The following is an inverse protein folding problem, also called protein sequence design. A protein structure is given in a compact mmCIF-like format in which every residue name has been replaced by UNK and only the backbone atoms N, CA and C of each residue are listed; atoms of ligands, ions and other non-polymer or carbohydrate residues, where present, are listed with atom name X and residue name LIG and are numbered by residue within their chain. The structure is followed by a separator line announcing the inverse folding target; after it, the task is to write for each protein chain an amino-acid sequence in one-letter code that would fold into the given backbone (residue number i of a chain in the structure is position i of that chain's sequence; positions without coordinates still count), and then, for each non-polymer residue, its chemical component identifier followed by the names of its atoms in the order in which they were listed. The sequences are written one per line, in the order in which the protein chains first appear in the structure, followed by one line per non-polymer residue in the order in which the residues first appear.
data_IF_558825261072
#
_entry.id   IF_558825261072
#
_cell.length_a   1.000
_cell.length_b   1.000
_cell.length_c   1.000
_cell.angle_alpha   90.00
_cell.angle_beta   90.00
_cell.angle_gamma   90.00
#
_symmetry.space_group_name_H-M   'P 1'
#
loop_
_entity.id
_entity.type
_entity.pdbx_description
1 polymer ?
#
# COMPACT_ATOMS: atom_id res chain seq x y z
N UNK A 1 17.79 13.59 -18.12
CA UNK A 1 16.38 13.03 -17.79
C UNK A 1 16.00 12.54 -16.74
N UNK A 2 14.80 12.73 -16.30
CA UNK A 2 14.07 12.60 -15.46
C UNK A 2 13.65 11.64 -15.61
N UNK A 3 13.43 10.81 -14.58
CA UNK A 3 12.60 9.56 -14.92
C UNK A 3 11.33 9.32 -15.03
N UNK A 4 10.81 8.90 -15.83
CA UNK A 4 9.21 8.63 -16.25
C UNK A 4 8.85 8.30 -14.68
N UNK A 5 7.40 8.47 -14.51
CA UNK A 5 6.77 7.62 -13.63
C UNK A 5 7.10 6.10 -13.73
N UNK A 6 6.98 5.58 -12.95
CA UNK A 6 7.83 4.31 -13.02
C UNK A 6 6.39 3.41 -13.43
N UNK A 7 6.92 2.50 -13.99
CA UNK A 7 5.78 1.90 -14.88
C UNK A 7 5.96 0.17 -14.52
N UNK A 8 7.25 0.16 -14.03
CA UNK A 8 7.45 -1.55 -13.46
C UNK A 8 7.28 -1.63 -12.19
N UNK A 9 6.10 -3.07 -12.35
CA UNK A 9 5.98 -3.25 -10.88
C UNK A 9 7.32 -3.45 -10.16
N UNK A 10 7.03 -3.63 -8.69
CA UNK A 10 8.19 -3.43 -7.89
C UNK A 10 8.87 -4.68 -7.73
N UNK A 11 8.18 -5.50 -7.53
CA UNK A 11 8.31 -7.17 -7.56
C UNK A 11 9.40 -7.83 -8.75
N UNK A 12 9.57 -7.06 -9.73
CA UNK A 12 10.19 -7.19 -11.11
C UNK A 12 11.69 -6.09 -10.90
N UNK A 13 11.81 -5.53 -9.80
CA UNK A 13 12.71 -4.59 -9.71
C UNK A 13 13.42 -4.56 -8.22
N UNK A 14 13.66 -5.99 -7.73
CA UNK A 14 14.12 -6.17 -6.60
C UNK A 14 15.11 -4.83 -5.76
N UNK A 15 16.38 -4.00 -6.48
CA UNK A 15 16.85 -3.47 -6.28
C UNK A 15 16.11 -1.91 -5.65
N UNK A 16 15.16 -1.59 -6.65
CA UNK A 16 14.40 -0.43 -6.65
C UNK A 16 13.21 -0.92 -5.29
N UNK A 17 12.83 -1.88 -5.15
CA UNK A 17 12.07 -2.75 -3.99
C UNK A 17 12.65 -2.18 -2.60
N UNK A 18 13.74 -2.72 -2.72
CA UNK A 18 14.36 -2.75 -1.34
C UNK A 18 14.54 -1.45 -0.98
N UNK A 19 14.97 -0.68 -1.81
CA UNK A 19 14.99 1.22 -1.36
C UNK A 19 13.66 1.59 -1.25
N UNK A 20 12.66 1.72 -1.99
CA UNK A 20 11.82 2.23 -1.11
C UNK A 20 11.13 1.23 0.30
N UNK A 21 11.40 -0.27 0.51
CA UNK A 21 10.95 -0.41 1.91
C UNK A 21 11.84 0.27 2.77
N UNK A 22 13.55 1.04 2.18
CA UNK A 22 13.95 0.71 3.67
C UNK A 22 13.42 2.25 3.76
N UNK A 23 13.11 3.28 2.90
CA UNK A 23 12.45 4.81 3.32
C UNK A 23 11.54 4.76 4.31
N UNK A 24 10.52 3.93 4.65
CA UNK A 24 9.52 3.74 5.42
C UNK A 24 9.97 3.76 6.63
N UNK A 25 9.72 4.48 7.70
CA UNK A 25 9.83 4.16 9.13
C UNK A 25 8.88 3.47 9.85
N UNK A 26 9.83 2.92 10.80
CA UNK A 26 8.95 2.09 11.91
C UNK A 26 7.76 2.52 12.72
N UNK A 27 6.73 3.44 11.67
CA UNK A 27 6.07 4.59 12.43
C UNK A 27 4.77 4.22 12.26
N UNK A 28 3.83 4.62 13.48
CA UNK A 28 2.40 4.39 12.42
C UNK A 28 1.95 5.68 11.50
N UNK A 29 0.70 4.83 10.53
CA UNK A 29 0.50 5.66 9.93
C UNK A 29 -0.27 4.71 9.10
N UNK A 30 -0.02 5.84 7.36
CA UNK A 30 -1.10 5.26 6.52
C UNK A 30 -0.25 4.75 5.18
N UNK A 31 -0.21 3.61 4.60
CA UNK A 31 0.20 3.74 3.00
C UNK A 31 -0.52 3.64 2.21
N UNK A 32 -0.33 3.90 0.88
CA UNK A 32 -0.71 3.78 -0.28
C UNK A 32 0.20 3.43 -1.26
N UNK A 33 -0.25 2.34 -1.88
CA UNK A 33 -0.24 1.70 -3.06
C UNK A 33 -0.32 2.36 -4.32
N UNK A 34 0.36 2.51 -5.35
CA UNK A 34 -0.34 2.79 -6.98
C UNK A 34 0.52 2.08 -8.09
N UNK A 35 -0.33 1.72 -8.89
CA UNK A 35 0.29 0.97 -10.38
C UNK A 35 1.10 2.02 -11.01
N UNK A 36 1.39 1.25 -12.63
CA UNK A 36 1.76 1.96 -13.60
C UNK A 36 1.41 3.57 -13.83
N UNK A 37 0.12 3.17 -13.51
CA UNK A 37 -1.18 4.70 -14.23
C UNK A 37 -1.01 5.47 -13.21
N UNK A 38 -0.73 5.26 -11.92
CA UNK A 38 -0.34 6.55 -10.66
C UNK A 38 -2.09 6.15 -10.29
N UNK A 39 -2.47 5.28 -10.66
CA UNK A 39 -4.02 4.91 -9.60
C UNK A 39 -3.69 4.14 -8.26
N UNK A 40 -4.45 4.50 -7.38
CA UNK A 40 -4.10 4.37 -5.93
C UNK A 40 -4.85 2.35 -6.15
N UNK A 41 -4.17 1.32 -5.65
CA UNK A 41 -4.84 0.61 -5.97
C UNK A 41 -4.96 0.06 -4.41
N UNK A 42 -4.36 0.12 -3.14
CA UNK A 42 -4.96 0.23 -2.06
C UNK A 42 -4.32 0.90 -0.93
N UNK A 43 -5.28 1.31 0.20
CA UNK A 43 -4.72 1.93 1.46
C UNK A 43 -5.01 0.96 2.47
N UNK A 44 -3.83 1.28 3.20
CA UNK A 44 -4.38 0.47 4.56
C UNK A 44 -3.84 1.75 5.67
N UNK A 45 -4.20 0.96 7.33
CA UNK A 45 -2.86 1.33 8.06
C UNK A 45 -2.38 0.74 9.16
N UNK A 46 -1.30 1.10 9.72
CA UNK A 46 -0.08 0.39 10.57
C UNK A 46 -0.01 0.98 11.39
N UNK A 47 0.26 0.60 12.74
CA UNK A 47 1.03 0.92 13.96
C UNK A 47 2.70 0.53 13.48
N UNK A 48 2.93 -0.08 12.33
CA UNK A 48 4.50 -0.16 11.89
C UNK A 48 4.37 0.14 10.57
N UNK A 49 4.23 1.07 9.73
CA UNK A 49 4.52 0.54 8.64
C UNK A 49 5.62 -0.32 7.87
N UNK A 50 6.55 0.11 8.40
CA UNK A 50 7.90 -0.29 7.85
C UNK A 50 7.31 -2.18 7.63
N UNK A 51 7.13 -2.41 8.70
CA UNK A 51 6.70 -4.25 8.67
C UNK A 51 6.06 -4.62 7.71
N UNK A 52 4.76 -3.56 8.24
CA UNK A 52 3.40 -3.77 7.57
C UNK A 52 3.74 -4.06 5.80
N UNK A 53 4.61 -2.78 5.46
CA UNK A 53 4.42 -2.81 4.06
C UNK A 53 5.68 -3.77 3.64
N UNK A 54 6.70 -4.18 4.30
CA UNK A 54 7.17 -5.18 4.06
C UNK A 54 6.43 -6.41 4.10
N UNK A 55 5.71 -6.87 4.78
CA UNK A 55 5.10 -8.18 4.46
C UNK A 55 4.59 -8.12 3.09
N UNK A 56 3.68 -7.00 2.61
CA UNK A 56 3.74 -7.73 1.62
C UNK A 56 4.33 -8.05 0.27
N UNK A 57 5.54 -7.93 0.37
CA UNK A 57 6.48 -8.51 -0.50
C UNK A 57 7.14 -9.01 -0.59
N UNK A 58 7.49 -9.64 1.28
CA UNK A 58 8.58 -10.91 1.51
C UNK A 58 7.50 -12.08 2.03
N UNK A 59 6.31 -11.99 2.62
CA UNK A 59 5.63 -13.10 2.83
C UNK A 59 4.62 -13.36 1.88
N UNK A 60 4.54 -12.82 0.56
CA UNK A 60 3.44 -12.81 -0.10
C UNK A 60 2.86 -14.65 -0.13
N UNK A 61 3.52 -15.73 0.45
CA UNK A 61 2.26 -16.82 0.29
C UNK A 61 1.68 -16.64 1.90
N UNK A 62 1.55 -15.82 2.50
CA UNK A 62 0.52 -15.90 3.43
C UNK A 62 -0.49 -15.09 3.12
N UNK A 63 -0.60 -14.05 1.73
CA UNK A 63 -1.56 -13.41 1.48
C UNK A 63 -2.36 -13.94 1.06
N UNK A 64 -3.34 -13.51 0.70
CA UNK A 64 -4.93 -13.97 -0.22
C UNK A 64 -4.60 -13.98 -1.90
N UNK A 65 -5.26 -14.99 -2.46
CA UNK A 65 -4.46 -14.57 -3.66
C UNK A 65 -5.01 -13.14 -4.08
N UNK A 66 -5.98 -12.35 -3.81
CA UNK A 66 -6.77 -10.46 -4.45
C UNK A 66 -5.48 -9.87 -4.16
N UNK A 67 -5.09 -10.29 -2.75
CA UNK A 67 -3.76 -9.09 -2.47
C UNK A 67 -2.60 -9.40 -3.12
N UNK A 68 -2.31 -10.69 -3.43
CA UNK A 68 -1.31 -11.16 -3.89
C UNK A 68 -0.81 -10.92 -5.49
N UNK A 69 -2.37 -10.67 -6.32
CA UNK A 69 -2.89 -10.00 -6.93
C UNK A 69 -2.37 -8.55 -7.24
N UNK A 70 -2.89 -8.04 -6.30
CA UNK A 70 -2.36 -6.70 -5.97
C UNK A 70 -0.63 -6.26 -5.94
N UNK A 71 -0.16 -7.09 -5.35
CA UNK A 71 1.48 -6.48 -4.66
C UNK A 71 2.29 -6.70 -6.12
N UNK A 72 1.21 -7.41 -7.28
CA UNK A 72 2.04 -7.71 -8.39
C UNK A 72 2.07 -6.26 -9.41
N UNK A 73 0.95 -5.65 -9.49
CA UNK A 73 0.72 -4.44 -10.05
C UNK A 73 1.58 -3.16 -9.12
N UNK A 74 2.18 -3.24 -7.99
CA UNK A 74 2.20 -2.08 -7.39
C UNK A 74 3.52 -1.69 -8.28
N UNK A 75 3.50 -0.36 -8.24
CA UNK A 75 4.82 0.38 -8.91
C UNK A 75 5.60 1.62 -7.91
N UNK A 76 4.30 2.08 -6.86
CA UNK A 76 4.95 3.00 -6.26
C UNK A 76 4.18 2.73 -5.09
N UNK A 77 5.07 2.92 -3.68
CA UNK A 77 4.81 3.05 -2.80
C UNK A 77 4.44 4.68 -2.08
N UNK A 78 3.73 4.89 -1.08
CA UNK A 78 3.40 6.23 -0.68
C UNK A 78 2.69 6.15 1.03
N UNK A 79 3.20 6.77 1.90
CA UNK A 79 3.16 6.78 3.55
C UNK A 79 2.96 7.95 4.06
N UNK A 80 2.32 8.18 4.60
CA UNK A 80 1.86 9.37 5.60
C UNK A 80 2.06 8.82 7.03
N UNK A 81 3.27 9.52 8.07
CA UNK A 81 3.36 9.14 9.28
C UNK A 81 2.01 9.90 10.45
N UNK A 82 1.89 9.09 11.16
CA UNK A 82 0.53 9.98 12.08
C UNK A 82 1.14 9.85 12.98
N UNK A 83 1.00 10.62 14.22
CA UNK A 83 1.27 10.22 15.46
C UNK A 83 0.61 9.26 16.24
N UNK A 84 -0.12 8.49 16.03
CA UNK A 84 -1.10 6.85 16.70
C UNK A 84 -2.17 6.71 15.63
N UNK A 85 -2.01 5.10 16.00
CA UNK A 85 -2.66 4.28 15.39
C UNK A 85 -4.32 4.70 15.43
N UNK A 86 -4.58 5.71 16.24
CA UNK A 86 -5.99 5.66 16.14
C UNK A 86 -6.04 7.20 15.08
N UNK A 87 -5.08 8.03 15.13
CA UNK A 87 -5.30 9.02 14.04
C UNK A 87 -4.77 8.24 12.40
N UNK A 88 -4.05 7.14 12.63
CA UNK A 88 -4.27 6.99 10.91
C UNK A 88 -5.42 5.78 10.86
N UNK A 89 -6.24 5.54 11.49
CA UNK A 89 -7.50 5.01 11.14
C UNK A 89 -8.20 6.03 10.88
N UNK A 90 -8.34 7.21 11.23
CA UNK A 90 -9.18 8.59 10.74
C UNK A 90 -8.84 8.58 9.20
N UNK A 91 -7.25 8.73 8.96
CA UNK A 91 -6.80 9.00 7.57
C UNK A 91 -6.73 8.01 6.49
N UNK A 92 -7.02 6.61 6.98
CA UNK A 92 -7.41 5.58 6.24
C UNK A 92 -8.57 5.60 6.09
N UNK A 93 -9.57 6.36 6.43
CA UNK A 93 -11.20 6.51 6.16
C UNK A 93 -11.13 7.51 5.08
N UNK A 94 -10.56 8.77 5.63
CA UNK A 94 -10.50 9.66 4.27
C UNK A 94 -9.90 9.08 3.11
N UNK A 95 -8.33 8.60 3.03
CA UNK A 95 -7.71 8.40 1.81
C UNK A 95 -8.96 7.32 1.64
N UNK A 96 -9.42 6.49 1.78
CA UNK A 96 -10.20 5.60 1.06
C UNK A 96 -11.33 6.15 0.61
N UNK A 97 -12.26 6.94 1.05
CA UNK A 97 -13.35 7.54 0.53
C UNK A 97 -12.82 8.71 -0.35
N UNK A 98 -12.12 9.34 -0.47
CA UNK A 98 -11.69 10.26 -1.50
C UNK A 98 -10.67 9.30 -2.43
N UNK A 99 -9.95 8.48 -2.75
CA UNK A 99 -9.10 8.02 -3.88
C UNK A 99 -10.04 6.83 -4.05
N UNK A 100 -10.91 5.95 -3.76
CA UNK A 100 -11.68 4.76 -3.63
C UNK A 100 -10.38 3.60 -4.08
N UNK A 101 -9.82 3.02 -3.65
CA UNK A 101 -8.77 2.41 -4.26
C UNK A 101 -9.43 1.24 -4.68
N UNK A 102 -8.81 0.76 -5.77
CA UNK A 102 -9.20 -0.59 -6.39
C UNK A 102 -9.53 -1.97 -5.15
N UNK A 103 -8.38 -1.98 -4.31
CA UNK A 103 -8.58 -3.03 -4.20
C UNK A 103 -9.59 -3.09 -2.83
N UNK A 104 -9.21 -1.78 -2.06
CA UNK A 104 -10.25 -1.53 -0.52
C UNK A 104 -11.72 -1.57 -1.13
N UNK A 105 -11.94 -1.41 -2.53
CA UNK A 105 -13.74 -0.84 -2.94
C UNK A 105 -14.35 -2.48 -2.63
N UNK A 106 -12.92 -3.48 -2.74
CA UNK A 106 -14.10 -4.55 -2.80
C UNK A 106 -13.96 -5.43 -1.23
N UNK A 107 -13.23 -4.70 -0.79
CA UNK A 107 -13.58 -5.24 0.92
C UNK A 107 -13.82 -4.38 1.30
N UNK A 108 -14.85 -3.03 1.04
CA UNK A 108 -15.56 -2.34 1.71
C UNK A 108 -16.85 -2.59 1.37
N UNK A 109 -17.10 -3.04 0.32
CA UNK A 109 -17.91 -3.16 -0.74
C UNK A 109 -19.43 -4.14 0.85
N UNK A 110 -20.03 -3.03 0.63
CA UNK A 110 -21.08 -3.87 1.89
C UNK A 110 -21.43 -4.88 2.45
N UNK A 111 -20.67 -5.39 2.35
CA UNK A 111 -21.06 -6.02 2.97
C UNK A 111 -20.89 -6.44 4.40
N UNK A 112 -21.81 -6.85 4.62
CA UNK A 112 -22.32 -6.63 5.80
C UNK A 112 -21.49 -7.73 6.77
N UNK A 113 -21.14 -7.80 6.51
CA UNK A 113 -20.96 -8.09 7.27
C UNK A 113 -20.37 -8.10 8.05
N UNK A 114 -20.58 -7.93 8.13
CA UNK A 114 -20.46 -7.71 8.24
C UNK A 114 -20.36 -7.95 8.50
#
# INVERSE_FOLDING_TARGET
MEDPVPTAPLLTQPERLERRLKDIPPEPGCYLMRDGEDRILYVGKSKTLRSRVRSYFRSRHDLSPRIRLMTRQVCEIEFIVTDSEAEALALESNLIKNHQPHFCLLYTSPSPRD
#
